data_IF_872491818002
#
_entry.id   IF_872491818002
#
_cell.length_a   1.000
_cell.length_b   1.000
_cell.length_c   1.000
_cell.angle_alpha   90.00
_cell.angle_beta   90.00
_cell.angle_gamma   90.00
#
_symmetry.space_group_name_H-M   'P 1'
#
loop_
_entity.id
_entity.type
_entity.pdbx_description
1 polymer ?
#
# COMPACT_ATOMS: atom_id res chain seq x y z
N UNK A 1 27.58 1.79 -14.35
CA UNK A 1 27.82 2.10 -12.85
C UNK A 1 27.14 0.95 -11.79
N UNK A 2 26.54 0.33 -10.84
CA UNK A 2 25.38 -0.23 -10.32
C UNK A 2 25.92 -0.09 -8.78
N UNK A 3 24.65 0.05 -7.94
CA UNK A 3 24.81 0.48 -7.00
C UNK A 3 24.83 -1.76 -6.00
N UNK A 4 24.89 -2.38 -6.75
CA UNK A 4 25.99 -4.04 -6.28
C UNK A 4 26.46 -4.06 -5.27
N UNK A 5 28.03 -3.18 -5.68
CA UNK A 5 28.74 -3.56 -4.39
C UNK A 5 28.37 -2.59 -3.13
N UNK A 6 27.54 -1.90 -3.02
CA UNK A 6 27.10 -1.36 -2.03
C UNK A 6 25.74 -2.04 -1.05
N UNK A 7 25.01 -2.91 -1.77
CA UNK A 7 24.58 -4.07 -1.39
C UNK A 7 24.69 -4.92 -1.08
N UNK A 8 25.91 -5.90 -1.44
CA UNK A 8 27.03 -6.90 -1.42
C UNK A 8 27.54 -6.45 0.09
N UNK A 9 27.89 -4.53 0.63
CA UNK A 9 28.91 -4.81 1.67
C UNK A 9 27.82 -4.35 2.65
N UNK A 10 26.91 -4.14 2.00
CA UNK A 10 25.81 -3.21 3.59
C UNK A 10 24.28 -4.25 3.76
N UNK A 11 24.14 -5.23 3.06
CA UNK A 11 22.78 -6.05 2.98
C UNK A 11 21.53 -4.99 1.75
N UNK A 12 20.84 -5.43 2.02
CA UNK A 12 20.06 -4.47 1.07
C UNK A 12 19.11 -5.49 0.01
N UNK A 13 18.09 -4.48 -1.07
CA UNK A 13 17.57 -5.35 -1.93
C UNK A 13 17.68 -3.83 -2.88
N UNK A 14 18.61 -4.79 -3.86
CA UNK A 14 18.86 -4.05 -5.59
C UNK A 14 17.09 -4.19 -6.18
N UNK A 15 16.87 -3.04 -6.89
CA UNK A 15 15.97 -3.02 -7.92
C UNK A 15 16.83 -2.11 -9.70
N UNK A 16 15.53 -1.77 -10.41
CA UNK A 16 15.62 -1.45 -11.46
C UNK A 16 17.61 -1.76 -11.92
N UNK A 17 17.58 -2.66 -12.40
CA UNK A 17 18.88 -3.39 -13.09
C UNK A 17 20.26 -2.73 -11.76
N UNK A 18 20.12 -2.66 -10.74
CA UNK A 18 21.42 -2.29 -10.24
C UNK A 18 21.13 -0.69 -9.92
N UNK A 19 20.41 -0.11 -10.32
CA UNK A 19 20.50 1.69 -10.27
C UNK A 19 19.58 1.95 -9.13
N UNK A 20 18.71 0.99 -8.15
CA UNK A 20 18.30 1.52 -7.23
C UNK A 20 18.45 0.53 -6.23
N UNK A 21 18.73 1.11 -5.47
CA UNK A 21 18.73 0.16 -3.89
C UNK A 21 18.12 0.25 -2.46
N UNK A 22 17.59 -0.52 -1.98
CA UNK A 22 17.10 -0.31 -0.57
C UNK A 22 18.02 -0.82 0.70
N UNK A 23 18.68 0.07 1.31
CA UNK A 23 19.78 -0.63 2.44
C UNK A 23 19.27 -0.05 3.89
N UNK A 24 20.05 -0.58 5.12
CA UNK A 24 20.12 -0.23 6.08
C UNK A 24 20.47 1.16 6.30
N UNK A 25 20.00 2.00 7.50
CA UNK A 25 20.31 3.22 7.77
C UNK A 25 21.88 2.83 8.88
N UNK A 26 22.41 4.24 8.81
CA UNK A 26 23.78 4.03 9.49
C UNK A 26 23.61 3.16 11.06
N UNK A 27 24.34 2.43 11.54
CA UNK A 27 24.43 1.90 12.98
C UNK A 27 22.80 0.98 12.87
N UNK A 28 21.67 0.52 12.06
CA UNK A 28 20.93 -0.45 12.27
C UNK A 28 21.24 -1.62 11.60
N UNK A 29 20.76 -2.46 12.09
CA UNK A 29 20.82 -4.48 11.73
C UNK A 29 20.38 -4.22 10.16
N UNK A 30 21.27 -5.80 9.57
CA UNK A 30 21.23 -5.72 7.99
C UNK A 30 19.99 -6.23 7.20
N UNK A 31 18.65 -6.15 8.46
CA UNK A 31 17.51 -6.49 7.97
C UNK A 31 16.54 -4.71 7.67
N UNK A 32 17.20 -3.88 7.97
CA UNK A 32 16.73 -2.66 7.74
C UNK A 32 16.54 -2.38 6.66
N UNK A 33 15.76 -1.23 5.70
CA UNK A 33 15.58 -0.94 4.91
C UNK A 33 15.31 0.43 4.53
N UNK A 34 15.70 1.36 5.62
CA UNK A 34 15.16 2.78 5.89
C UNK A 34 15.89 3.62 4.77
N UNK A 35 16.76 3.29 4.30
CA UNK A 35 17.41 4.40 3.18
C UNK A 35 17.39 3.75 1.88
N UNK A 36 16.47 4.74 0.85
CA UNK A 36 17.00 4.05 -0.50
C UNK A 36 17.46 4.93 -1.14
N UNK A 37 18.24 4.24 -2.16
CA UNK A 37 19.59 4.53 -2.59
C UNK A 37 19.42 4.56 -4.67
N UNK A 38 19.22 5.59 -4.95
CA UNK A 38 19.62 5.50 -6.90
C UNK A 38 20.71 6.34 -7.42
N UNK A 39 20.94 5.64 -8.60
CA UNK A 39 22.10 5.92 -9.22
C UNK A 39 21.20 7.17 -10.31
N UNK A 40 22.02 8.50 -10.13
CA UNK A 40 21.53 9.36 -11.21
C UNK A 40 22.53 10.15 -11.66
N UNK A 41 23.06 9.89 -13.20
CA UNK A 41 24.00 10.40 -13.75
C UNK A 41 25.58 9.92 -13.04
N UNK A 42 25.39 8.68 -13.06
CA UNK A 42 26.58 7.93 -12.12
C UNK A 42 26.99 8.31 -10.95
N UNK A 43 26.32 9.31 -9.77
CA UNK A 43 26.11 9.53 -8.61
C UNK A 43 25.10 8.90 -7.67
N UNK A 44 25.30 8.29 -6.71
CA UNK A 44 24.23 7.87 -5.96
C UNK A 44 23.40 8.98 -5.21
N UNK A 45 22.22 8.87 -4.68
CA UNK A 45 21.53 10.02 -4.26
C UNK A 45 20.55 8.94 -3.01
N UNK A 46 20.77 9.47 -1.70
CA UNK A 46 19.68 8.56 -0.74
C UNK A 46 19.28 9.45 -0.18
N UNK A 47 18.32 8.62 -0.12
CA UNK A 47 16.91 9.30 1.21
C UNK A 47 16.59 8.31 2.33
N UNK A 48 16.87 8.81 3.85
CA UNK A 48 16.17 8.15 4.24
C UNK A 48 14.63 8.59 5.24
N UNK A 49 13.95 7.21 5.41
CA UNK A 49 12.63 7.35 5.74
C UNK A 49 12.75 6.81 7.46
N UNK A 50 14.11 7.19 7.87
CA UNK A 50 14.21 6.98 9.40
C UNK A 50 14.72 8.14 9.80
N UNK A 51 15.17 8.44 10.77
CA UNK A 51 15.52 9.53 11.87
C UNK A 51 17.41 9.82 11.49
N UNK A 52 17.52 9.32 10.37
CA UNK A 52 19.12 9.42 9.99
C UNK A 52 18.92 10.64 8.55
N UNK A 53 19.70 12.19 9.04
CA UNK A 53 19.84 12.82 7.58
C UNK A 53 20.50 12.08 6.48
N UNK A 54 20.33 12.46 5.43
CA UNK A 54 21.10 11.60 4.03
C UNK A 54 22.23 12.06 4.00
N UNK A 55 22.80 13.13 4.49
CA UNK A 55 24.28 13.78 5.00
C UNK A 55 25.15 12.41 6.05
N UNK A 56 24.32 11.58 6.67
CA UNK A 56 24.78 11.07 7.56
C UNK A 56 25.11 9.60 6.84
N UNK A 57 24.02 9.18 5.77
CA UNK A 57 23.81 7.91 5.11
C UNK A 57 25.38 8.19 3.96
N UNK A 58 25.21 9.32 3.17
CA UNK A 58 26.55 9.77 2.45
C UNK A 58 28.24 9.25 2.76
N UNK A 59 28.01 9.99 4.20
CA UNK A 59 29.25 9.96 5.36
C UNK A 59 29.65 8.58 5.48
N UNK A 60 28.76 8.09 6.33
CA UNK A 60 29.09 6.30 6.30
C UNK A 60 29.18 5.62 4.85
N UNK A 61 28.50 5.96 4.15
CA UNK A 61 29.14 5.17 2.46
C UNK A 61 30.67 5.80 2.19
N UNK A 62 30.57 6.97 2.42
CA UNK A 62 32.30 7.49 2.39
C UNK A 62 33.26 6.70 2.93
N UNK A 63 33.23 6.62 4.25
CA UNK A 63 33.80 6.45 5.40
C UNK A 63 34.19 4.60 4.99
N UNK A 64 33.17 4.23 4.49
CA UNK A 64 33.17 2.43 4.03
C UNK A 64 34.07 2.52 2.60
N UNK A 65 34.06 3.28 2.02
CA UNK A 65 34.79 3.22 0.70
C UNK A 65 33.87 2.60 -0.24
N UNK A 66 32.46 3.09 -0.36
CA UNK A 66 31.14 2.66 -0.74
C UNK A 66 31.28 3.45 -1.99
N UNK A 67 30.88 4.86 -1.58
CA UNK A 67 30.94 5.82 -2.26
C UNK A 67 32.55 6.64 -2.66
N UNK A 68 33.05 7.05 -3.91
CA UNK A 68 34.39 8.01 -3.57
C UNK A 68 33.51 9.71 -3.42
N UNK A 69 34.52 10.95 -3.30
CA UNK A 69 34.48 12.03 -3.21
C UNK A 69 33.38 12.79 -3.85
N UNK A 70 33.03 12.68 -5.45
CA UNK A 70 31.89 12.99 -5.97
C UNK A 70 30.95 12.35 -5.90
N UNK A 71 30.65 11.17 -5.35
CA UNK A 71 29.08 11.05 -4.87
C UNK A 71 29.32 9.82 -6.00
N UNK A 72 30.54 9.06 -6.62
CA UNK A 72 30.46 7.83 -7.64
C UNK A 72 30.11 6.33 -6.64
N UNK A 73 29.52 5.39 -7.19
CA UNK A 73 30.51 3.78 -6.20
C UNK A 73 31.88 3.17 -6.58
N UNK A 74 32.38 3.10 -5.33
CA UNK A 74 33.84 2.31 -5.61
C UNK A 74 33.57 0.99 -5.28
N UNK A 75 34.28 -0.03 -6.19
CA UNK A 75 34.55 -1.15 -6.59
C UNK A 75 33.75 -1.87 -7.66
N UNK A 76 34.83 -2.88 -8.27
CA UNK A 76 34.65 -3.81 -9.09
C UNK A 76 33.54 -5.04 -8.50
N UNK A 77 33.00 -5.71 -9.69
CA UNK A 77 32.34 -7.15 -9.53
C UNK A 77 32.65 -7.99 -8.45
N UNK A 78 32.08 -8.18 -7.40
CA UNK A 78 32.34 -9.55 -6.84
C UNK A 78 31.23 -9.90 -7.44
N UNK A 79 31.69 -10.86 -7.75
CA UNK A 79 30.77 -12.66 -8.37
C UNK A 79 30.51 -13.28 -6.68
N UNK A 80 29.15 -13.12 -7.30
CA UNK A 80 28.31 -14.21 -6.12
C UNK A 80 27.86 -13.84 -4.95
N UNK A 81 26.64 -13.09 -5.80
CA UNK A 81 25.13 -12.83 -4.58
C UNK A 81 24.22 -13.07 -5.89
N UNK A 82 23.84 -13.81 -6.31
CA UNK A 82 22.84 -13.84 -7.56
C UNK A 82 21.18 -13.11 -6.91
N UNK A 83 21.50 -11.81 -7.16
CA UNK A 83 19.98 -11.14 -7.47
C UNK A 83 18.64 -12.21 -7.39
N UNK A 84 18.37 -12.52 -7.11
CA UNK A 84 16.72 -13.26 -7.10
C UNK A 84 16.35 -12.05 -8.26
N UNK A 85 16.39 -12.31 -9.82
CA UNK A 85 16.25 -10.82 -10.34
C UNK A 85 14.58 -11.23 -9.96
N UNK A 86 13.84 -10.10 -10.07
CA UNK A 86 12.36 -9.82 -9.91
C UNK A 86 11.55 -10.61 -10.79
N UNK A 87 10.75 -11.58 -10.97
CA UNK A 87 10.08 -12.02 -12.01
C UNK A 87 9.36 -10.92 -13.02
N UNK A 88 9.78 -11.13 -14.84
CA UNK A 88 9.39 -10.35 -15.89
C UNK A 88 7.64 -10.46 -15.43
N UNK A 89 7.63 -8.56 -15.32
CA UNK A 89 5.55 -8.10 -15.66
C UNK A 89 4.70 -9.27 -15.72
N UNK A 90 4.85 -10.40 -16.54
CA UNK A 90 3.84 -11.10 -17.09
C UNK A 90 4.18 -12.30 -16.29
N UNK A 91 4.89 -12.77 -16.03
CA UNK A 91 5.23 -13.84 -14.46
C UNK A 91 4.55 -13.51 -13.01
N UNK A 92 4.88 -11.62 -12.89
CA UNK A 92 4.26 -11.21 -11.99
C UNK A 92 3.01 -10.90 -11.51
N UNK A 93 1.85 -10.88 -13.18
CA UNK A 93 0.69 -10.59 -13.70
C UNK A 93 0.02 -11.94 -13.25
N UNK A 94 0.73 -13.07 -14.04
CA UNK A 94 0.09 -14.64 -13.87
C UNK A 94 -0.09 -14.75 -12.65
N UNK A 95 0.95 -14.41 -11.45
CA UNK A 95 0.96 -15.03 -10.37
C UNK A 95 -0.09 -14.51 -9.87
N UNK A 96 -0.45 -12.93 -10.26
CA UNK A 96 -1.81 -11.99 -9.25
C UNK A 96 -3.02 -13.24 -9.48
N UNK A 97 -3.19 -13.14 -10.64
CA UNK A 97 -4.15 -13.77 -11.76
C UNK A 97 -4.40 -15.26 -11.04
N UNK A 98 -3.55 -16.29 -11.05
CA UNK A 98 -3.40 -17.07 -9.79
C UNK A 98 -3.85 -17.55 -8.82
N UNK A 99 -3.37 -16.26 -7.88
CA UNK A 99 -3.52 -16.05 -6.59
C UNK A 99 -5.35 -15.48 -6.05
N UNK A 100 -5.49 -14.76 -7.71
CA UNK A 100 -7.40 -14.58 -7.55
C UNK A 100 -7.92 -15.36 -7.53
N UNK A 101 -7.73 -16.51 -8.29
CA UNK A 101 -8.70 -17.70 -8.46
C UNK A 101 -8.71 -18.43 -7.71
N UNK A 102 -7.81 -18.68 -6.95
CA UNK A 102 -7.78 -19.45 -5.60
C UNK A 102 -8.77 -18.60 -4.29
N UNK A 103 -8.89 -17.58 -4.49
CA UNK A 103 -9.39 -17.18 -3.63
C UNK A 103 -10.74 -17.40 -3.42
N UNK A 104 -11.48 -17.50 -2.02
CA UNK A 104 -12.80 -17.50 -2.11
C UNK A 104 -13.92 -16.69 -1.52
N UNK A 105 -15.10 -16.59 -1.94
CA UNK A 105 -15.83 -15.40 -0.92
C UNK A 105 -15.83 -15.51 0.34
N UNK A 106 -16.16 -14.05 1.04
CA UNK A 106 -15.97 -13.64 2.26
C UNK A 106 -17.32 -14.12 2.57
N UNK A 107 -17.56 -15.18 3.52
CA UNK A 107 -18.47 -15.56 4.30
C UNK A 107 -18.08 -14.75 5.29
N UNK A 108 -19.87 -14.44 6.53
CA UNK A 108 -19.95 -13.96 7.63
C UNK A 108 -19.06 -14.25 8.76
N UNK A 109 -18.60 -15.69 8.72
CA UNK A 109 -17.70 -16.19 9.70
C UNK A 109 -16.17 -16.06 9.55
N UNK A 110 -15.82 -15.93 8.56
CA UNK A 110 -14.53 -15.68 7.90
C UNK A 110 -13.31 -14.67 8.57
N UNK A 111 -12.10 -15.09 8.56
CA UNK A 111 -11.27 -14.31 9.41
C UNK A 111 -11.42 -12.45 8.54
N UNK A 112 -11.73 -12.65 7.04
CA UNK A 112 -11.74 -11.32 6.07
C UNK A 112 -12.75 -10.70 6.98
N UNK A 113 -13.99 -11.35 6.94
CA UNK A 113 -15.26 -10.63 7.19
C UNK A 113 -14.57 -10.19 8.96
N UNK A 114 -14.26 -10.49 10.21
CA UNK A 114 -14.16 -10.53 11.03
C UNK A 114 -13.27 -9.16 11.31
N UNK A 115 -11.91 -9.32 10.28
CA UNK A 115 -10.71 -8.54 10.21
C UNK A 115 -11.73 -7.22 9.48
N UNK A 116 -12.69 -6.87 8.69
CA UNK A 116 -13.57 -5.95 8.49
C UNK A 116 -13.78 -5.49 9.63
N UNK A 117 -14.62 -6.58 10.03
CA UNK A 117 -15.29 -5.72 11.17
C UNK A 117 -14.42 -5.31 12.01
N UNK A 118 -13.61 -5.62 12.87
CA UNK A 118 -12.71 -5.25 13.72
C UNK A 118 -12.14 -3.96 13.24
N UNK A 119 -12.25 -3.84 11.77
CA UNK A 119 -11.77 -2.01 11.29
C UNK A 119 -12.91 -1.15 11.45
N UNK A 120 -14.25 -1.88 12.15
CA UNK A 120 -15.65 -1.28 12.22
C UNK A 120 -16.14 -0.71 10.66
N UNK A 121 -15.65 -1.53 9.71
CA UNK A 121 -16.17 -1.57 8.20
C UNK A 121 -17.08 -3.26 8.46
N UNK A 122 -17.95 -3.07 8.68
CA UNK A 122 -18.92 -4.48 8.24
C UNK A 122 -18.57 -4.84 7.04
N UNK A 123 -18.16 -6.25 6.54
CA UNK A 123 -18.44 -6.73 4.84
C UNK A 123 -19.78 -7.14 4.55
N UNK A 124 -19.77 -6.46 3.59
CA UNK A 124 -21.41 -6.39 2.57
C UNK A 124 -21.60 -7.29 1.55
N UNK A 125 -22.38 -8.01 0.83
CA UNK A 125 -22.74 -8.61 -0.20
C UNK A 125 -22.46 -7.69 -1.23
N UNK A 126 -22.23 -6.38 -1.60
CA UNK A 126 -22.52 -5.53 -2.07
C UNK A 126 -21.12 -4.97 -2.64
N UNK A 127 -19.83 -5.05 -1.81
CA UNK A 127 -18.50 -5.56 -1.80
C UNK A 127 -17.91 -5.98 -2.90
N UNK A 128 -17.22 -5.14 -4.03
CA UNK A 128 -16.47 -5.99 -4.74
C UNK A 128 -15.01 -5.92 -4.82
N UNK A 129 -14.28 -7.21 -5.99
CA UNK A 129 -13.11 -7.62 -5.82
C UNK A 129 -12.47 -6.99 -4.52
N UNK A 130 -12.99 -7.78 -3.63
CA UNK A 130 -12.14 -8.15 -2.24
C UNK A 130 -12.42 -9.79 -2.35
N UNK A 131 -12.53 -10.84 -1.66
CA UNK A 131 -12.11 -12.41 -1.16
C UNK A 131 -11.11 -12.59 -0.30
N UNK A 132 -11.36 -13.54 0.77
CA UNK A 132 -10.14 -14.22 1.19
C UNK A 132 -9.50 -15.63 0.78
N UNK A 133 -8.41 -15.33 0.88
CA UNK A 133 -7.56 -16.54 0.31
C UNK A 133 -7.16 -17.60 1.48
N UNK A 134 -7.46 -18.67 1.10
CA UNK A 134 -7.23 -19.40 2.14
C UNK A 134 -5.95 -19.86 2.84
N UNK A 135 -5.21 -20.02 1.88
CA UNK A 135 -3.48 -20.07 1.95
C UNK A 135 -2.65 -19.81 0.95
N UNK A 136 -2.89 -17.75 1.40
CA UNK A 136 -1.69 -17.31 0.28
C UNK A 136 -0.24 -17.39 0.82
N UNK A 137 0.41 -17.82 -0.05
CA UNK A 137 1.48 -17.91 0.38
C UNK A 137 2.43 -16.38 0.93
N UNK A 138 3.49 -16.36 1.75
CA UNK A 138 4.30 -15.62 2.53
C UNK A 138 5.14 -14.87 1.36
N UNK A 139 5.74 -15.99 0.94
CA UNK A 139 6.88 -15.56 -0.01
C UNK A 139 6.52 -16.12 -1.69
N UNK A 140 5.60 -15.58 -2.30
CA UNK A 140 4.50 -15.52 -3.64
C UNK A 140 5.58 -16.24 -4.27
N UNK A 141 6.68 -15.42 -5.00
CA UNK A 141 7.69 -16.12 -5.91
C UNK A 141 8.51 -17.02 -5.67
N UNK A 142 8.52 -17.78 -4.54
CA UNK A 142 9.62 -18.92 -4.01
C UNK A 142 8.44 -20.63 -3.65
N UNK A 143 8.96 -21.32 -4.25
CA UNK A 143 8.38 -22.61 -4.27
C UNK A 143 8.48 -22.86 -2.94
N UNK A 144 7.22 -23.42 -2.11
CA UNK A 144 7.19 -23.87 -0.84
C UNK A 144 7.30 -22.72 0.15
N UNK A 145 7.21 -23.08 1.67
CA UNK A 145 7.19 -21.83 2.31
C UNK A 145 5.92 -21.55 2.96
N UNK A 146 5.61 -21.19 4.34
CA UNK A 146 4.23 -20.94 5.26
C UNK A 146 3.14 -19.88 4.46
N UNK A 147 2.33 -20.57 4.58
CA UNK A 147 1.40 -20.00 3.56
C UNK A 147 0.11 -19.15 5.26
N UNK A 148 -0.53 -18.10 4.89
CA UNK A 148 -1.20 -17.42 5.96
C UNK A 148 -2.91 -17.31 4.92
N UNK A 149 -3.78 -17.07 5.83
CA UNK A 149 -5.26 -17.06 5.12
C UNK A 149 -4.95 -15.25 4.85
N UNK A 150 -5.47 -14.64 4.13
CA UNK A 150 -5.16 -13.35 4.17
C UNK A 150 -6.76 -12.65 3.55
N UNK A 151 -6.79 -11.42 3.62
CA UNK A 151 -7.43 -10.62 2.98
C UNK A 151 -7.11 -10.39 1.54
N UNK A 152 -8.03 -10.22 0.62
CA UNK A 152 -7.27 -10.46 -0.79
C UNK A 152 -8.25 -9.34 -1.36
N UNK A 153 -7.65 -8.30 -2.19
CA UNK A 153 -8.22 -7.47 -3.17
C UNK A 153 -7.34 -7.32 -4.60
N UNK A 154 -8.17 -6.93 -5.61
CA UNK A 154 -8.34 -7.36 -6.65
C UNK A 154 -7.58 -5.83 -7.46
N UNK A 155 -6.54 -5.87 -8.09
CA UNK A 155 -5.93 -4.63 -8.78
C UNK A 155 -6.24 -5.13 -9.67
N UNK A 156 -7.40 -4.37 -10.42
CA UNK A 156 -7.56 -3.80 -12.07
C UNK A 156 -7.10 -2.57 -13.06
N UNK A 157 -6.56 -2.63 -14.20
CA UNK A 157 -6.22 -1.68 -14.58
C UNK A 157 -7.40 -0.88 -15.25
N UNK A 158 -6.89 0.08 -16.03
CA UNK A 158 -8.56 1.18 -16.61
C UNK A 158 -9.41 0.00 -17.20
N UNK A 159 -9.17 -0.78 -18.63
CA UNK A 159 -9.78 -2.26 -19.18
C UNK A 159 -10.43 -3.25 -18.43
N UNK A 160 -10.01 -2.98 -16.83
CA UNK A 160 -10.90 -3.96 -16.42
C UNK A 160 -10.35 -5.58 -15.83
N UNK A 161 -8.75 -5.32 -16.69
CA UNK A 161 -8.09 -6.49 -16.55
C UNK A 161 -7.46 -6.61 -15.05
N UNK A 162 -7.29 -7.64 -14.94
CA UNK A 162 -6.52 -8.29 -13.43
C UNK A 162 -4.98 -8.23 -13.77
N UNK A 163 -4.25 -7.20 -12.85
CA UNK A 163 -2.85 -6.72 -13.19
C UNK A 163 -2.14 -7.24 -11.64
N UNK A 164 -2.90 -6.80 -10.54
CA UNK A 164 -2.37 -7.28 -9.50
C UNK A 164 -3.25 -7.95 -8.36
N UNK A 165 -3.00 -8.68 -7.41
CA UNK A 165 -3.83 -8.44 -5.76
C UNK A 165 -2.61 -7.47 -4.49
N UNK A 166 -3.67 -6.92 -3.76
CA UNK A 166 -3.09 -6.83 -2.56
C UNK A 166 -3.51 -7.80 -1.50
N UNK A 167 -2.78 -8.17 -0.89
CA UNK A 167 -2.70 -9.30 0.41
C UNK A 167 -2.72 -8.55 1.55
N UNK A 168 -3.63 -8.88 2.76
CA UNK A 168 -3.09 -8.10 3.67
C UNK A 168 -3.57 -10.07 4.27
N UNK A 169 -2.32 -10.24 4.90
CA UNK A 169 -2.40 -11.57 6.11
C UNK A 169 -2.36 -11.13 7.11
N UNK A 170 -3.55 -12.50 7.87
CA UNK A 170 -4.18 -12.23 9.22
C UNK A 170 -3.74 -13.77 10.21
N UNK A 171 -3.89 -12.68 11.16
CA UNK A 171 -3.63 -14.10 12.23
C UNK A 171 -4.92 -14.85 12.32
N UNK A 172 -5.06 -15.59 13.91
CA UNK A 172 -5.87 -16.59 13.75
C UNK A 172 -7.03 -15.88 14.46
N UNK A 173 -6.61 -14.67 15.02
CA UNK A 173 -7.61 -13.78 16.27
C UNK A 173 -8.15 -12.74 14.73
N UNK A 174 -8.13 -12.99 13.35
CA UNK A 174 -8.24 -11.63 12.29
C UNK A 174 -7.46 -10.39 12.42
N UNK A 175 -6.45 -10.30 13.05
CA UNK A 175 -5.91 -9.16 13.03
C UNK A 175 -4.82 -9.03 11.86
N UNK A 176 -4.14 -8.22 11.64
CA UNK A 176 -3.04 -8.23 10.67
C UNK A 176 -1.74 -8.84 11.18
N UNK A 177 -1.30 -9.48 10.53
CA UNK A 177 -0.60 -10.30 10.76
C UNK A 177 0.82 -9.68 11.07
N UNK A 178 1.16 -8.92 12.02
CA UNK A 178 1.84 -7.78 12.23
C UNK A 178 3.53 -8.18 12.29
N UNK A 179 3.46 -9.72 12.68
CA UNK A 179 4.41 -10.40 13.01
C UNK A 179 5.05 -10.92 12.11
N UNK A 180 4.68 -10.49 10.50
CA UNK A 180 5.48 -10.18 9.18
C UNK A 180 6.22 -9.14 8.74
N UNK A 181 7.35 -9.47 8.26
CA UNK A 181 8.23 -8.55 7.74
C UNK A 181 7.10 -7.74 7.01
N UNK A 182 6.63 -8.49 5.99
CA UNK A 182 5.46 -7.74 5.17
C UNK A 182 4.29 -8.30 5.36
N UNK A 183 3.14 -8.07 6.49
CA UNK A 183 2.16 -8.32 6.34
C UNK A 183 0.84 -7.34 5.53
N UNK A 184 0.96 -6.69 4.67
CA UNK A 184 0.84 -6.31 3.47
C UNK A 184 1.56 -6.65 2.29
N UNK A 185 1.53 -6.62 1.33
CA UNK A 185 1.74 -7.18 0.03
C UNK A 185 0.81 -7.34 -1.42
N UNK A 186 1.86 -6.23 -2.21
CA UNK A 186 1.10 -6.25 -3.32
C UNK A 186 1.78 -7.66 -4.39
N UNK A 187 0.95 -8.13 -5.22
CA UNK A 187 1.17 -9.26 -6.05
C UNK A 187 1.32 -8.99 -7.61
N UNK A 188 2.14 -9.00 -8.43
CA UNK A 188 1.63 -8.32 -10.25
C UNK A 188 2.00 -7.03 -9.91
N UNK A 189 0.95 -6.35 -10.95
CA UNK A 189 1.40 -4.94 -10.94
C UNK A 189 0.12 -4.01 -11.36
N UNK A 190 1.20 -2.84 -10.43
CA UNK A 190 -0.02 -1.51 -10.61
C UNK A 190 0.44 -0.59 -11.20
N UNK A 191 -0.04 -0.64 -12.90
CA UNK A 191 -0.13 0.54 -13.89
C UNK A 191 -0.49 1.78 -13.33
N UNK A 192 -0.50 2.83 -13.66
CA UNK A 192 -1.54 3.94 -13.72
C UNK A 192 -2.90 3.97 -14.14
N UNK A 193 -3.30 4.22 -13.11
CA UNK A 193 -4.87 4.04 -13.23
C UNK A 193 -5.60 2.91 -12.80
N UNK A 194 -4.73 2.21 -12.15
CA UNK A 194 -5.20 0.30 -12.10
C UNK A 194 -6.00 0.92 -10.52
N UNK A 195 -6.91 0.44 -10.30
CA UNK A 195 -7.55 0.56 -8.70
C UNK A 195 -8.16 -1.27 -7.88
N UNK A 196 -8.80 -0.79 -7.29
CA UNK A 196 -9.41 -1.99 -6.81
C UNK A 196 -10.95 -1.57 -6.71
N UNK A 197 -11.74 -2.23 -7.80
CA UNK A 197 -13.32 -1.77 -7.55
C UNK A 197 -14.70 -2.27 -6.76
N UNK A 198 -14.13 -1.86 -5.77
CA UNK A 198 -14.85 -1.90 -4.45
C UNK A 198 -16.31 -1.94 -4.89
N UNK A 199 -17.05 -0.88 -5.37
CA UNK A 199 -18.14 -0.72 -5.88
C UNK A 199 -18.78 -0.75 -7.81
N UNK A 200 -20.03 -0.63 -7.66
CA UNK A 200 -19.80 -0.71 -9.81
C UNK A 200 -20.00 0.82 -9.48
N UNK A 201 -19.88 1.05 -10.92
CA UNK A 201 -19.43 2.09 -11.06
C UNK A 201 -20.64 3.00 -11.31
N UNK A 202 -20.54 4.11 -10.63
CA UNK A 202 -21.91 5.14 -10.55
C UNK A 202 -21.24 6.91 -11.31
N UNK A 203 -22.43 7.63 -11.45
CA UNK A 203 -22.26 9.34 -12.09
C UNK A 203 -20.93 9.95 -11.15
N UNK A 204 -21.87 9.57 -10.05
CA UNK A 204 -21.20 10.19 -8.64
C UNK A 204 -20.24 9.36 -8.05
N UNK A 205 -18.94 9.16 -7.95
CA UNK A 205 -17.93 7.94 -7.32
C UNK A 205 -16.87 8.63 -5.85
N UNK A 206 -16.72 8.18 -4.88
CA UNK A 206 -15.43 8.01 -4.21
C UNK A 206 -14.12 7.65 -4.39
N UNK A 207 -13.31 8.20 -4.08
CA UNK A 207 -11.62 7.53 -4.09
C UNK A 207 -11.07 7.68 -2.88
N UNK A 208 -10.30 7.10 -2.67
CA UNK A 208 -9.20 7.01 -1.29
C UNK A 208 -8.20 6.11 -1.88
N UNK A 209 -7.68 6.43 -1.03
CA UNK A 209 -5.30 5.38 -1.07
C UNK A 209 -6.01 4.15 -0.88
N UNK A 210 -6.06 3.98 -0.27
CA UNK A 210 -6.46 2.37 1.08
C UNK A 210 -7.50 1.65 0.87
N UNK A 211 -7.73 0.77 0.47
CA UNK A 211 -9.39 -0.57 0.35
C UNK A 211 -10.23 -0.18 1.98
N UNK A 212 -9.42 0.01 3.23
CA UNK A 212 -9.80 0.17 4.47
C UNK A 212 -10.30 1.28 4.21
N UNK A 213 -9.85 2.24 4.30
CA UNK A 213 -10.05 3.95 4.25
C UNK A 213 -10.99 4.05 2.93
N UNK A 214 -11.35 3.42 1.97
CA UNK A 214 -12.47 3.90 1.00
C UNK A 214 -13.49 2.89 1.59
N UNK A 215 -13.91 2.12 2.15
CA UNK A 215 -14.72 1.57 2.53
C UNK A 215 -15.37 2.28 3.88
N UNK A 216 -14.20 2.60 4.46
CA UNK A 216 -14.50 3.41 5.50
C UNK A 216 -15.65 5.17 5.05
N UNK A 217 -14.57 5.70 3.99
CA UNK A 217 -15.35 6.63 3.60
C UNK A 217 -16.17 5.92 2.83
N UNK A 218 -16.81 5.27 1.60
CA UNK A 218 -18.07 4.57 1.09
C UNK A 218 -19.28 4.62 2.73
N UNK A 219 -18.94 4.06 3.53
CA UNK A 219 -19.92 4.01 4.43
C UNK A 219 -20.64 5.62 4.67
N UNK A 220 -19.43 6.37 5.47
CA UNK A 220 -19.91 7.82 5.76
C UNK A 220 -20.41 8.71 4.60
N UNK A 221 -19.89 8.38 3.48
CA UNK A 221 -20.69 9.17 2.04
C UNK A 221 -21.81 8.49 1.65
N UNK A 222 -21.95 7.24 1.87
CA UNK A 222 -23.15 6.37 1.12
C UNK A 222 -22.89 6.82 -0.35
N UNK A 223 -21.57 6.36 -0.86
CA UNK A 223 -21.10 6.75 -2.43
C UNK A 223 -20.70 5.65 -2.59
N UNK A 224 -20.71 5.39 -4.29
CA UNK A 224 -19.76 3.77 -4.71
C UNK A 224 -18.43 4.29 -4.48
N UNK A 225 -17.53 3.65 -4.22
CA UNK A 225 -15.84 3.90 -3.92
C UNK A 225 -14.85 2.69 -4.61
N UNK A 226 -13.86 3.80 -4.53
CA UNK A 226 -13.11 2.74 -5.55
C UNK A 226 -11.32 2.90 -4.68
N UNK A 227 -10.66 2.03 -4.56
CA UNK A 227 -9.57 2.12 -3.58
C UNK A 227 -8.14 2.59 -4.83
N UNK A 228 -7.24 3.25 -4.78
CA UNK A 228 -5.96 4.08 -6.10
C UNK A 228 -5.09 3.47 -5.06
N UNK A 229 -4.57 2.84 -4.20
CA UNK A 229 -3.72 1.64 -3.68
C UNK A 229 -2.44 3.09 -3.19
N UNK A 230 -1.99 3.92 -3.56
CA UNK A 230 -1.16 5.11 -3.29
C UNK A 230 -1.37 6.94 -3.65
N UNK A 231 -0.51 7.39 -3.03
CA UNK A 231 -0.82 8.78 -3.56
C UNK A 231 -0.26 9.32 -4.58
N UNK A 232 0.43 8.57 -4.95
CA UNK A 232 1.32 8.88 -6.78
C UNK A 232 -0.19 8.09 -7.54
N UNK A 233 -0.59 7.07 -7.33
CA UNK A 233 -2.03 6.76 -8.24
C UNK A 233 -3.16 7.33 -8.02
N UNK A 234 -3.32 7.98 -6.96
CA UNK A 234 -4.51 8.93 -6.71
C UNK A 234 -4.35 10.11 -7.62
N UNK A 235 -3.03 10.59 -7.15
CA UNK A 235 -3.10 11.86 -8.44
C UNK A 235 -2.90 11.43 -9.87
N UNK A 236 -2.53 10.69 -10.13
CA UNK A 236 -2.81 10.51 -11.40
C UNK A 236 -3.83 9.56 -12.22
N UNK A 237 -5.46 8.80 -11.20
CA UNK A 237 -6.07 8.33 -11.74
C UNK A 237 -7.02 8.88 -12.46
N UNK A 238 -8.05 8.55 -13.69
CA UNK A 238 -8.43 8.96 -14.81
C UNK A 238 -9.81 8.77 -14.21
N UNK A 239 -11.36 8.84 -13.97
CA UNK A 239 -12.53 7.95 -13.97
C UNK A 239 -12.84 7.45 -15.32
N UNK A 240 -13.64 6.22 -15.17
CA UNK A 240 -14.57 5.96 -16.09
C UNK A 240 -15.33 7.34 -17.02
N UNK A 241 -15.65 6.95 -18.30
CA UNK A 241 -16.23 8.07 -18.79
C UNK A 241 -17.83 8.61 -18.46
N UNK A 242 -18.93 7.64 -17.50
CA UNK A 242 -19.59 7.77 -16.68
C UNK A 242 -19.77 8.78 -15.83
N UNK A 243 -18.55 8.56 -15.01
CA UNK A 243 -18.36 9.81 -14.06
C UNK A 243 -18.53 11.34 -13.86
N UNK A 244 -19.37 11.97 -13.36
CA UNK A 244 -19.60 13.25 -13.92
C UNK A 244 -19.00 13.82 -11.99
N UNK A 245 -19.17 13.75 -11.03
CA UNK A 245 -18.35 13.88 -9.77
C UNK A 245 -17.68 13.10 -9.22
N UNK A 246 -16.64 13.50 -8.56
CA UNK A 246 -15.30 12.94 -7.67
C UNK A 246 -15.58 13.31 -6.52
N UNK A 247 -15.93 12.48 -5.13
CA UNK A 247 -15.28 12.97 -3.59
C UNK A 247 -14.01 11.73 -3.33
N UNK A 248 -13.28 12.69 -3.15
CA UNK A 248 -11.49 12.07 -2.94
C UNK A 248 -11.71 12.25 -1.27
N UNK A 249 -11.98 11.14 -0.90
CA UNK A 249 -11.42 10.74 0.80
C UNK A 249 -10.13 10.86 0.80
N UNK A 250 -9.56 11.96 1.36
CA UNK A 250 -7.99 12.01 1.20
C UNK A 250 -7.53 11.60 2.57
N UNK A 251 -6.37 10.92 2.67
CA UNK A 251 -5.73 10.48 3.74
C UNK A 251 -5.11 12.03 4.94
N UNK A 252 -4.68 12.58 5.75
CA UNK A 252 -4.08 13.37 6.29
C UNK A 252 -2.82 13.21 6.69
N UNK A 253 -1.69 14.28 5.47
CA UNK A 253 -0.40 14.42 5.74
C UNK A 253 -0.02 14.77 4.81
N UNK A 254 1.48 15.10 4.59
CA UNK A 254 1.65 16.34 3.29
C UNK A 254 1.99 15.51 1.96
N UNK A 255 1.94 13.79 2.14
CA UNK A 255 1.62 13.01 0.67
C UNK A 255 0.63 12.81 0.41
N UNK A 256 -0.81 12.30 1.06
CA UNK A 256 -1.94 12.21 1.04
C UNK A 256 -2.73 13.50 -0.03
N UNK A 257 -2.41 14.44 1.12
CA UNK A 257 -3.09 15.76 0.89
C UNK A 257 -2.63 16.35 -0.49
N UNK A 258 -1.17 16.40 -0.92
CA UNK A 258 -0.69 16.88 -1.76
C UNK A 258 -1.94 15.63 -3.25
N UNK A 259 -1.41 14.87 -3.27
CA UNK A 259 -2.20 13.58 -4.38
C UNK A 259 -3.42 14.10 -4.64
N UNK A 260 -4.18 14.38 -3.38
CA UNK A 260 -5.58 14.63 -3.74
C UNK A 260 -5.79 15.93 -3.95
N UNK A 261 -5.16 17.09 -3.48
CA UNK A 261 -5.01 17.89 -4.73
C UNK A 261 -4.56 18.15 -5.91
N UNK A 262 -3.61 17.24 -6.03
CA UNK A 262 -3.11 17.09 -7.88
C UNK A 262 -4.51 16.31 -8.00
N UNK A 263 -4.94 15.54 -7.86
CA UNK A 263 -6.15 14.91 -8.36
C UNK A 263 -7.26 15.86 -8.91
N UNK A 264 -7.67 16.67 -7.84
CA UNK A 264 -8.83 17.82 -7.62
C UNK A 264 -8.51 18.61 -8.35
N UNK A 265 -7.16 19.38 -9.00
CA UNK A 265 -6.79 20.20 -9.67
C UNK A 265 -7.25 19.78 -11.27
N UNK A 266 -6.89 18.23 -11.53
CA UNK A 266 -6.68 17.52 -13.17
C UNK A 266 -8.25 17.62 -13.42
N UNK A 267 -9.38 16.80 -12.54
CA UNK A 267 -10.40 16.65 -12.85
C UNK A 267 -11.62 17.85 -12.89
N UNK A 268 -10.89 18.86 -11.60
CA UNK A 268 -11.46 19.93 -12.16
C UNK A 268 -11.40 20.79 -13.32
N UNK A 269 -10.27 20.86 -14.08
CA UNK A 269 -9.51 21.20 -15.11
C UNK A 269 -10.46 20.48 -16.58
N UNK A 270 -10.56 19.15 -16.43
CA UNK A 270 -11.60 18.08 -17.17
C UNK A 270 -13.06 18.37 -17.17
N UNK A 271 -13.45 19.09 -16.67
CA UNK A 271 -14.87 19.57 -16.28
C UNK A 271 -15.59 18.58 -15.39
N UNK A 272 -15.16 18.26 -14.16
CA UNK A 272 -15.78 17.18 -13.33
C UNK A 272 -16.21 17.93 -12.19
N UNK A 273 -17.34 17.77 -11.43
CA UNK A 273 -17.18 18.25 -10.08
C UNK A 273 -16.56 17.45 -9.08
N UNK A 274 -15.60 18.00 -8.35
CA UNK A 274 -14.91 17.74 -7.53
C UNK A 274 -14.50 17.77 -6.14
N UNK A 275 -14.92 16.75 -4.90
CA UNK A 275 -14.66 17.64 -3.48
C UNK A 275 -13.41 16.33 -2.92
N UNK A 276 -13.08 17.47 -2.26
CA UNK A 276 -12.04 17.08 -1.26
C UNK A 276 -12.43 16.75 0.21
N UNK A 277 -12.14 15.76 0.48
CA UNK A 277 -12.71 15.67 2.15
C UNK A 277 -11.98 15.06 3.06
N UNK A 278 -11.23 15.30 4.17
CA UNK A 278 -10.18 15.02 5.07
C UNK A 278 -11.00 14.38 5.83
N UNK A 279 -10.67 13.52 7.43
CA UNK A 279 -11.47 13.02 8.19
C UNK A 279 -10.81 14.12 9.17
N UNK A 280 -11.37 14.01 10.11
CA UNK A 280 -11.70 15.08 11.43
C UNK A 280 -10.22 14.80 11.60
N UNK A 281 -10.03 16.14 12.52
CA UNK A 281 -9.05 16.35 13.28
C UNK A 281 -8.49 15.16 13.83
N UNK A 282 -6.76 14.90 14.51
CA UNK A 282 -6.34 13.64 15.19
C UNK A 282 -7.04 12.43 14.22
N UNK A 283 -7.45 12.14 13.41
CA UNK A 283 -7.45 11.03 12.71
C UNK A 283 -6.50 10.91 11.08
N UNK A 284 -5.53 10.01 11.32
CA UNK A 284 -4.82 10.08 9.77
C UNK A 284 -5.69 9.09 8.41
N UNK A 285 -6.25 8.68 8.89
CA UNK A 285 -7.70 8.48 7.39
C UNK A 285 -9.01 8.04 7.76
N UNK A 286 -9.78 8.23 6.99
CA UNK A 286 -11.58 7.75 7.27
C UNK A 286 -11.86 6.51 7.75
N UNK A 287 -10.55 5.80 8.07
CA UNK A 287 -11.34 4.28 8.87
C UNK A 287 -10.45 4.91 10.46
N UNK A 288 -9.80 5.44 10.71
CA UNK A 288 -9.88 6.22 11.93
C UNK A 288 -10.85 6.85 12.67
N UNK A 289 -11.42 7.59 11.13
CA UNK A 289 -12.38 8.42 12.18
C UNK A 289 -13.55 7.68 12.41
N UNK A 290 -13.73 6.77 11.71
CA UNK A 290 -14.89 5.46 11.99
C UNK A 290 -14.86 4.70 13.20
N UNK A 291 -13.25 4.93 13.41
CA UNK A 291 -13.16 3.61 14.57
C UNK A 291 -12.85 4.66 16.15
N UNK A 292 -12.91 5.62 16.16
CA UNK A 292 -12.75 6.70 17.22
C UNK A 292 -14.52 7.04 17.82
N UNK A 293 -15.46 6.79 16.19
CA UNK A 293 -16.99 7.08 16.82
C UNK A 293 -17.73 5.71 17.52
N UNK A 294 -16.83 4.72 16.95
CA UNK A 294 -17.21 3.27 17.30
C UNK A 294 -16.97 2.75 19.11
N UNK A 295 -15.88 3.43 19.04
CA UNK A 295 -15.24 3.43 20.39
C UNK A 295 -15.98 4.17 21.66
N UNK A 296 -16.13 5.68 21.08
CA UNK A 296 -16.72 6.53 22.15
C UNK A 296 -18.22 6.09 22.10
N UNK A 297 -19.04 5.79 21.23
CA UNK A 297 -20.42 5.29 21.58
C UNK A 297 -20.76 3.86 22.21
N UNK A 298 -19.71 3.03 22.68
CA UNK A 298 -19.59 2.51 23.70
C UNK A 298 -19.15 2.48 25.17
N UNK A 299 -18.26 3.46 25.23
CA UNK A 299 -18.48 4.30 26.81
C UNK A 299 -19.79 4.95 27.35
N UNK A 300 -20.22 5.95 26.13
CA UNK A 300 -21.35 6.64 26.52
C UNK A 300 -22.83 5.62 26.67
N UNK A 301 -22.77 4.15 26.67
CA UNK A 301 -23.81 3.28 27.12
C UNK A 301 -23.62 2.33 28.53
N UNK A 302 -22.91 2.67 29.04
CA UNK A 302 -22.25 2.95 30.71
C UNK A 302 -23.11 3.13 31.88
N UNK A 303 -23.51 4.12 31.59
CA UNK A 303 -24.31 5.16 32.58
C UNK A 303 -25.67 4.65 33.12
N UNK A 304 -25.62 3.35 33.70
CA UNK A 304 -27.02 3.04 34.34
C UNK A 304 -27.75 4.30 35.07
N UNK A 305 -29.06 4.13 35.24
CA UNK A 305 -29.96 5.23 35.53
C UNK A 305 -29.73 5.36 36.91
N UNK A 306 -29.26 6.11 37.78
CA UNK A 306 -29.48 6.20 39.55
C UNK A 306 -31.14 5.47 39.50
N UNK A 307 -30.98 4.56 40.37
CA UNK A 307 -32.46 4.17 41.07
C UNK A 307 -32.74 4.91 42.06
N UNK A 308 -33.97 5.85 41.76
CA UNK A 308 -34.40 6.90 43.10
C UNK A 308 -35.82 5.88 43.45
N UNK A 309 -35.91 5.61 44.58
CA UNK A 309 -37.12 5.07 45.13
C UNK A 309 -36.92 3.22 45.45
#
# INVERSE_FOLDING_TARGET
>A
MSLRGIVAALGGDLYHNGARANVPGPGHSGEDRSVSLWLTEGRVVAHSFGGSDWRAVMADLRRRGLVDAAGRPTGAPLSGAASVARPDTRVRRQTAERLWSQGVRIGPSGLAARHLQRRAVPWSIGVRDLLEHPAAPVSVYRTGGPTLRALMARISDPDGRTTGVELTYLDAAARQAVRLAVSRKTVGCVPPGAAVRLSVVGRRMLVAEGVVTTLSAVRGFDLPGWALLSAGNLAAWTPPPDVRSVVIAADRGLAGEAAARRLKHRLTALGLAVEMRLPPPGCGDWNDAIRTTAEGGKEGRGSAPERRG
#
